data_IF_975382508786
#
_entry.id   IF_975382508786
#
_cell.length_a   1.000
_cell.length_b   1.000
_cell.length_c   1.000
_cell.angle_alpha   90.00
_cell.angle_beta   90.00
_cell.angle_gamma   90.00
#
_symmetry.space_group_name_H-M   'P 1'
#
loop_
_entity.id
_entity.type
_entity.pdbx_description
1 polymer ?
#
# COMPACT_ATOMS: atom_id res chain seq x y z
N UNK A 1 14.64 -41.11 24.43
CA UNK A 1 13.99 -40.66 23.41
C UNK A 1 13.56 -42.45 22.96
N UNK A 2 12.01 -42.33 22.43
CA UNK A 2 11.81 -44.05 22.19
C UNK A 2 11.72 -44.15 20.92
N UNK A 3 12.35 -45.67 20.32
CA UNK A 3 12.54 -45.91 19.07
C UNK A 3 11.57 -45.85 18.74
N UNK A 4 10.55 -46.49 19.23
CA UNK A 4 8.78 -46.43 18.69
C UNK A 4 8.18 -45.12 17.91
N UNK A 5 8.75 -44.05 18.99
CA UNK A 5 8.00 -42.10 18.86
C UNK A 5 8.86 -41.71 17.65
N UNK A 6 9.98 -42.22 17.30
CA UNK A 6 10.43 -41.97 16.06
C UNK A 6 9.90 -41.98 15.20
N UNK A 7 9.29 -43.60 15.12
CA UNK A 7 9.07 -44.37 13.69
C UNK A 7 7.30 -43.46 13.21
N UNK A 8 6.59 -43.52 14.35
CA UNK A 8 5.39 -43.12 14.06
C UNK A 8 5.34 -41.22 13.58
N UNK A 9 6.53 -40.60 14.21
CA UNK A 9 7.06 -39.34 13.08
C UNK A 9 7.46 -39.04 11.75
N UNK A 10 8.00 -40.44 11.37
CA UNK A 10 8.19 -40.32 10.24
C UNK A 10 6.75 -40.84 8.67
N UNK A 11 6.12 -41.41 9.16
CA UNK A 11 4.63 -42.19 8.81
C UNK A 11 3.66 -40.76 8.23
N UNK A 12 3.59 -39.77 9.30
CA UNK A 12 2.77 -38.75 8.99
C UNK A 12 4.00 -37.83 7.85
N UNK A 13 4.92 -37.53 7.69
CA UNK A 13 5.71 -36.06 6.77
C UNK A 13 5.44 -37.06 5.36
N UNK A 14 4.96 -38.21 4.93
CA UNK A 14 4.60 -38.25 3.63
C UNK A 14 3.42 -38.92 2.87
N UNK A 15 2.40 -38.24 3.60
CA UNK A 15 1.20 -38.14 3.82
C UNK A 15 0.80 -37.05 2.81
N UNK A 16 0.85 -37.18 1.62
CA UNK A 16 0.26 -36.83 0.53
C UNK A 16 -1.02 -35.82 0.40
N UNK A 17 -1.32 -34.58 0.67
CA UNK A 17 -2.20 -34.39 0.93
C UNK A 17 -3.63 -33.99 -0.11
N UNK A 18 -4.55 -34.87 -0.41
CA UNK A 18 -4.60 -35.92 -1.19
C UNK A 18 -5.98 -34.38 -2.07
N UNK A 19 -6.42 -33.26 -0.60
CA UNK A 19 -6.95 -32.25 -0.97
C UNK A 19 -6.41 -31.44 -1.59
N UNK A 20 -5.37 -31.21 -1.48
CA UNK A 20 -4.12 -30.23 -3.10
C UNK A 20 -4.18 -30.94 -4.15
N UNK A 21 -4.14 -32.38 -4.16
CA UNK A 21 -3.63 -33.08 -4.98
C UNK A 21 -5.09 -33.04 -6.22
N UNK A 22 -6.47 -33.34 -5.41
CA UNK A 22 -7.63 -33.14 -5.94
C UNK A 22 -7.82 -32.25 -7.11
N UNK A 23 -7.91 -31.06 -5.91
CA UNK A 23 -7.59 -29.42 -6.51
C UNK A 23 -6.51 -28.87 -7.31
N UNK A 24 -5.38 -29.37 -7.45
CA UNK A 24 -4.20 -29.43 -8.30
C UNK A 24 -5.01 -30.23 -9.79
N UNK A 25 -5.41 -30.99 -9.74
CA UNK A 25 -5.94 -32.13 -11.03
C UNK A 25 -7.01 -31.50 -11.71
N UNK A 26 -8.08 -31.46 -10.64
CA UNK A 26 -9.15 -30.17 -11.13
C UNK A 26 -8.98 -29.06 -11.80
N UNK A 27 -8.03 -28.60 -11.51
CA UNK A 27 -7.29 -26.98 -11.64
C UNK A 27 -7.06 -27.36 -13.42
N UNK A 28 -5.86 -28.44 -13.24
CA UNK A 28 -5.35 -28.71 -14.81
C UNK A 28 -6.44 -29.25 -15.68
N UNK A 29 -7.42 -29.44 -15.44
CA UNK A 29 -8.51 -30.26 -16.58
C UNK A 29 -9.49 -28.73 -16.92
N UNK A 30 -9.19 -27.86 -16.88
CA UNK A 30 -10.12 -26.24 -17.50
C UNK A 30 -9.48 -25.30 -17.18
N UNK A 31 -8.09 -25.26 -18.33
CA UNK A 31 -7.58 -23.86 -18.35
C UNK A 31 -8.02 -23.07 -18.46
N UNK A 32 -9.03 -22.65 -19.53
CA UNK A 32 -10.18 -21.55 -19.28
C UNK A 32 -10.52 -21.00 -17.96
N UNK A 33 -10.73 -21.75 -17.12
CA UNK A 33 -11.73 -21.40 -15.82
C UNK A 33 -10.54 -20.84 -15.08
N UNK A 34 -9.37 -21.29 -14.92
CA UNK A 34 -8.27 -20.60 -14.64
C UNK A 34 -8.16 -19.28 -14.96
N UNK A 35 -7.40 -19.12 -16.11
CA UNK A 35 -7.61 -17.84 -17.27
C UNK A 35 -8.82 -16.95 -16.64
N UNK A 36 -10.06 -17.56 -16.64
CA UNK A 36 -10.93 -16.29 -16.40
C UNK A 36 -10.88 -16.41 -14.79
N UNK A 37 -10.81 -16.87 -13.91
CA UNK A 37 -10.41 -16.70 -12.26
C UNK A 37 -9.51 -15.79 -12.37
N UNK A 38 -8.00 -15.87 -12.95
CA UNK A 38 -7.06 -15.13 -12.71
C UNK A 38 -7.04 -13.86 -13.25
N UNK A 39 -7.97 -13.37 -14.34
CA UNK A 39 -8.15 -12.43 -15.03
C UNK A 39 -9.46 -11.69 -14.11
N UNK A 40 -10.47 -12.67 -13.07
CA UNK A 40 -11.31 -11.76 -12.28
C UNK A 40 -10.51 -11.29 -11.49
N UNK A 41 -9.45 -12.60 -10.81
CA UNK A 41 -8.86 -11.87 -9.54
C UNK A 41 -8.16 -10.84 -9.70
N UNK A 42 -7.04 -10.44 -10.99
CA UNK A 42 -6.52 -9.15 -11.01
C UNK A 42 -7.62 -8.20 -10.86
N UNK A 43 -8.84 -8.32 -11.62
CA UNK A 43 -9.80 -7.41 -11.58
C UNK A 43 -10.46 -6.95 -10.13
N UNK A 44 -10.73 -7.92 -9.50
CA UNK A 44 -11.10 -7.90 -8.18
C UNK A 44 -9.82 -7.09 -7.34
N UNK A 45 -8.45 -7.76 -7.29
CA UNK A 45 -7.37 -7.11 -6.92
C UNK A 45 -7.20 -5.57 -7.01
N UNK A 46 -7.44 -5.70 -8.28
CA UNK A 46 -7.53 -3.56 -8.80
C UNK A 46 -8.65 -3.13 -7.88
N UNK A 47 -9.79 -3.40 -8.20
CA UNK A 47 -11.24 -2.71 -7.34
C UNK A 47 -10.76 -3.12 -5.70
N UNK A 48 -9.49 -3.64 -5.23
CA UNK A 48 -9.62 -3.96 -3.82
C UNK A 48 -8.30 -2.92 -3.41
N UNK A 49 -7.62 -2.52 -4.35
CA UNK A 49 -6.28 -1.72 -4.29
C UNK A 49 -6.20 -0.34 -3.36
N UNK A 50 -5.25 -0.29 -2.69
CA UNK A 50 -5.67 1.45 -1.66
C UNK A 50 -4.89 2.17 -1.92
N UNK A 51 -5.19 3.30 -2.11
CA UNK A 51 -4.53 4.78 -2.30
C UNK A 51 -4.58 5.74 -1.14
N UNK A 52 -3.50 6.27 -0.89
CA UNK A 52 -3.06 6.69 0.67
C UNK A 52 -3.23 8.78 -0.42
N UNK A 53 -3.91 9.53 0.00
CA UNK A 53 -3.57 10.44 -0.43
C UNK A 53 -3.22 11.88 0.44
N UNK A 54 -2.20 11.55 0.57
CA UNK A 54 -1.48 12.91 1.70
C UNK A 54 -1.38 14.29 0.65
N UNK A 55 -2.35 15.60 1.67
CA UNK A 55 -1.91 16.53 1.21
C UNK A 55 -2.65 17.75 2.51
N UNK A 56 -2.17 18.73 2.30
CA UNK A 56 -2.39 20.11 3.48
C UNK A 56 -3.51 20.45 3.49
N UNK A 57 -4.39 20.72 2.93
CA UNK A 57 -5.95 21.12 2.94
C UNK A 57 -6.42 20.28 1.66
N UNK A 58 -7.72 20.38 1.92
CA UNK A 58 -9.43 20.00 0.52
C UNK A 58 -9.34 20.93 -0.38
N UNK A 59 -8.16 20.56 -1.40
CA UNK A 59 -8.19 21.64 -2.46
C UNK A 59 -8.81 20.96 -3.47
N UNK A 60 -9.00 21.50 -4.48
CA UNK A 60 -9.90 21.07 -6.18
C UNK A 60 -8.96 20.25 -6.43
N UNK A 61 -7.93 20.07 -6.95
CA UNK A 61 -6.60 18.75 -6.81
C UNK A 61 -6.89 17.70 -6.20
N UNK A 62 -7.25 17.55 -4.63
CA UNK A 62 -7.49 16.61 -4.15
C UNK A 62 -9.28 15.69 -5.03
N UNK A 63 -9.71 16.62 -5.18
CA UNK A 63 -11.14 16.60 -5.42
C UNK A 63 -11.18 15.74 -6.96
N UNK A 64 -10.31 16.05 -7.83
CA UNK A 64 -9.77 15.70 -9.08
C UNK A 64 -9.18 14.36 -9.04
N UNK A 65 -8.18 14.36 -7.98
CA UNK A 65 -7.51 13.14 -8.31
C UNK A 65 -8.00 11.89 -7.70
N UNK A 66 -9.19 12.32 -6.28
CA UNK A 66 -9.96 11.28 -6.04
C UNK A 66 -11.31 10.35 -7.00
N UNK A 67 -11.27 11.60 -7.96
CA UNK A 67 -12.62 11.41 -8.83
C UNK A 67 -12.26 10.47 -10.32
N UNK A 68 -10.81 10.81 -10.23
CA UNK A 68 -9.73 10.10 -11.82
C UNK A 68 -9.44 8.79 -10.63
N UNK A 69 -9.21 8.31 -9.71
CA UNK A 69 -8.89 7.24 -9.14
C UNK A 69 -10.16 6.50 -8.46
N UNK A 70 -11.36 6.80 -8.57
CA UNK A 70 -12.42 6.03 -7.72
C UNK A 70 -13.28 4.95 -8.45
N UNK A 71 -12.19 4.58 -9.92
CA UNK A 71 -12.47 3.49 -10.36
C UNK A 71 -11.56 2.68 -10.29
N UNK A 72 -10.52 2.95 -9.65
CA UNK A 72 -9.09 2.24 -9.30
C UNK A 72 -8.48 1.72 -8.31
N UNK A 73 -9.11 2.88 -7.42
CA UNK A 73 -8.44 2.23 -6.01
C UNK A 73 -9.43 3.08 -4.93
N UNK A 74 -9.68 2.38 -3.96
CA UNK A 74 -10.07 2.99 -2.74
C UNK A 74 -9.17 4.54 -1.93
N UNK A 75 -9.39 5.76 -2.23
CA UNK A 75 -8.59 6.56 -2.29
C UNK A 75 -9.43 6.97 -1.36
N UNK A 76 -8.42 7.11 -0.03
CA UNK A 76 -8.63 7.64 1.26
C UNK A 76 -7.48 8.87 1.88
N UNK A 77 -7.72 9.49 2.61
CA UNK A 77 -6.85 10.62 3.43
C UNK A 77 -6.80 10.06 4.94
N UNK A 78 -6.11 10.74 5.98
CA UNK A 78 -5.51 10.28 7.13
C UNK A 78 -6.73 10.87 7.85
N UNK A 79 -7.38 11.77 7.09
CA UNK A 79 -8.68 13.23 8.01
C UNK A 79 -10.02 11.85 7.13
N UNK A 80 -9.92 11.22 6.76
CA UNK A 80 -11.11 10.46 6.55
C UNK A 80 -11.28 9.16 7.74
N UNK A 81 -10.19 8.87 8.06
CA UNK A 81 -10.13 7.91 9.68
C UNK A 81 -10.46 8.60 10.28
N UNK A 82 -10.97 8.25 11.64
CA UNK A 82 -11.24 8.61 12.79
C UNK A 82 -10.04 8.22 13.70
N UNK A 83 -9.49 9.13 14.65
CA UNK A 83 -8.46 8.67 15.32
C UNK A 83 -9.39 8.30 16.89
N UNK A 84 -9.57 7.10 16.90
CA UNK A 84 -9.87 6.78 18.18
C UNK A 84 -9.35 6.19 19.46
N UNK A 85 -8.31 7.69 19.61
CA UNK A 85 -7.73 8.15 20.71
C UNK A 85 -6.30 7.26 20.67
N UNK A 86 -5.91 6.24 18.88
CA UNK A 86 -4.54 6.41 19.07
C UNK A 86 -3.72 7.74 18.51
N UNK A 87 -2.59 7.48 19.13
CA UNK A 87 -1.37 8.67 18.12
C UNK A 87 -1.60 8.82 16.89
N UNK A 88 -1.62 10.08 15.91
CA UNK A 88 -1.97 10.11 14.79
C UNK A 88 -0.57 9.40 14.09
N UNK A 89 0.70 9.20 14.61
CA UNK A 89 1.61 8.99 14.11
C UNK A 89 1.53 7.63 13.44
N UNK A 90 1.07 6.73 14.55
CA UNK A 90 0.42 5.03 14.59
C UNK A 90 -0.51 5.14 13.40
N UNK A 91 -1.72 5.57 13.75
CA UNK A 91 -2.67 5.78 12.42
C UNK A 91 -2.61 5.90 10.93
N UNK A 92 -1.21 7.08 10.84
CA UNK A 92 -0.58 7.17 9.85
C UNK A 92 -0.05 6.08 9.10
N UNK A 93 0.94 5.89 10.43
CA UNK A 93 1.85 4.91 9.64
C UNK A 93 1.42 3.38 9.39
N UNK A 94 0.17 3.12 10.19
CA UNK A 94 -0.82 2.26 9.37
C UNK A 94 -1.40 2.33 8.49
N UNK A 95 -1.72 3.29 7.88
CA UNK A 95 -2.54 4.05 6.62
C UNK A 95 -1.45 4.15 5.45
N UNK A 96 0.09 4.11 5.82
CA UNK A 96 0.74 4.25 4.80
C UNK A 96 1.05 2.51 4.63
N UNK A 97 1.33 1.64 5.58
CA UNK A 97 1.78 0.39 5.67
C UNK A 97 0.76 -0.66 4.71
N UNK A 98 -1.10 -0.31 4.96
CA UNK A 98 -1.91 -0.31 4.33
C UNK A 98 -2.31 -0.33 2.20
N UNK A 99 -1.30 0.65 2.37
CA UNK A 99 -1.73 1.24 0.52
C UNK A 99 -0.85 0.65 -0.29
N UNK A 100 -1.36 0.41 -1.36
CA UNK A 100 -1.12 -0.05 -2.39
C UNK A 100 0.01 1.21 -3.41
N UNK A 101 -0.83 2.23 -3.08
CA UNK A 101 -0.06 3.69 -3.98
C UNK A 101 0.32 4.40 -2.58
N UNK A 102 1.00 5.80 -2.93
CA UNK A 102 0.90 6.87 -1.85
C UNK A 102 0.94 8.11 -3.23
N UNK A 103 0.07 8.81 -2.99
CA UNK A 103 0.04 9.89 -3.59
C UNK A 103 0.33 11.46 -2.95
N UNK A 104 1.39 12.22 -3.17
CA UNK A 104 1.51 13.11 -1.93
C UNK A 104 1.38 14.26 -2.54
N UNK A 105 0.88 15.62 -2.55
CA UNK A 105 0.77 16.82 -2.61
C UNK A 105 2.27 17.64 -1.63
N UNK A 106 3.19 17.90 -2.56
CA UNK A 106 4.27 18.67 -2.33
C UNK A 106 4.54 20.14 -2.28
N UNK A 107 3.06 20.63 -3.26
CA UNK A 107 3.31 21.53 -3.55
C UNK A 107 3.13 22.54 -2.19
N UNK A 108 2.97 22.25 -0.53
CA UNK A 108 3.70 23.29 0.43
C UNK A 108 4.46 22.52 1.06
N UNK A 109 5.15 23.14 1.89
CA UNK A 109 6.74 22.34 2.52
C UNK A 109 5.62 22.26 4.27
N UNK A 110 5.09 21.09 4.06
CA UNK A 110 4.26 20.57 5.33
C UNK A 110 4.98 19.75 5.81
N UNK A 111 5.85 20.23 7.34
CA UNK A 111 6.35 18.84 8.04
C UNK A 111 5.95 17.48 8.07
N UNK A 112 4.52 17.43 8.03
CA UNK A 112 4.07 16.35 8.47
C UNK A 112 3.39 15.60 7.29
N UNK A 113 3.62 15.85 5.89
CA UNK A 113 3.60 15.62 5.11
C UNK A 113 4.61 14.81 4.25
N UNK A 114 5.84 15.50 4.70
CA UNK A 114 7.84 15.46 4.36
C UNK A 114 7.71 14.11 5.34
N UNK A 115 7.41 13.79 6.80
CA UNK A 115 7.60 13.00 7.70
C UNK A 115 6.59 11.63 7.02
N UNK A 116 5.56 11.57 6.58
CA UNK A 116 4.58 10.33 5.69
C UNK A 116 5.59 10.24 4.99
N UNK A 117 5.84 10.69 3.53
CA UNK A 117 6.48 10.81 2.96
C UNK A 117 8.30 9.54 3.11
N UNK A 118 8.75 10.26 4.02
CA UNK A 118 9.82 9.59 4.52
C UNK A 118 9.50 8.04 5.18
N UNK A 119 8.46 7.85 5.66
CA UNK A 119 7.83 7.04 6.22
C UNK A 119 7.96 5.83 5.20
N UNK A 120 6.75 5.97 3.87
CA UNK A 120 6.95 5.27 3.02
C UNK A 120 7.83 5.26 2.04
N UNK A 121 8.62 6.01 1.46
CA UNK A 121 9.68 5.87 1.27
C UNK A 121 10.72 4.79 2.01
N UNK A 122 11.05 5.01 3.32
CA UNK A 122 11.49 4.07 4.08
C UNK A 122 11.14 2.59 3.71
N UNK A 123 10.17 2.29 3.80
CA UNK A 123 9.49 0.44 3.74
C UNK A 123 8.88 0.73 2.05
N UNK A 124 9.33 1.13 1.18
CA UNK A 124 9.77 1.17 -0.03
C UNK A 124 8.28 1.05 -0.68
N UNK A 125 7.60 2.02 -0.16
CA UNK A 125 6.03 1.71 -1.33
C UNK A 125 6.32 2.88 -2.32
N UNK A 126 5.11 2.28 -3.46
CA UNK A 126 5.10 3.36 -4.50
C UNK A 126 4.86 4.86 -3.74
N UNK A 127 5.50 5.77 -4.55
CA UNK A 127 4.99 7.03 -3.65
C UNK A 127 4.69 7.68 -5.12
N UNK A 128 3.92 8.49 -5.44
CA UNK A 128 3.18 9.97 -6.81
C UNK A 128 4.07 10.56 -5.56
N UNK A 129 4.76 11.75 -6.14
CA UNK A 129 4.63 13.38 -6.16
C UNK A 129 3.88 14.17 -6.82
N UNK A 130 3.21 15.05 -6.10
CA UNK A 130 2.44 15.74 -7.31
C UNK A 130 3.04 17.13 -6.59
N UNK A 131 2.91 17.96 -7.42
CA UNK A 131 3.32 19.70 -7.22
C UNK A 131 2.55 20.33 -8.00
N UNK A 132 2.43 21.57 -7.92
CA UNK A 132 2.04 22.89 -8.27
C UNK A 132 2.85 23.70 -9.36
N UNK A 133 3.11 23.96 -10.23
CA UNK A 133 4.02 24.92 -10.83
C UNK A 133 4.36 26.31 -10.38
N UNK A 134 3.71 26.63 -9.67
CA UNK A 134 3.65 27.92 -9.00
C UNK A 134 4.15 27.96 -7.96
N UNK A 135 4.29 26.58 -7.06
CA UNK A 135 5.14 27.04 -5.91
C UNK A 135 6.82 27.00 -6.17
N UNK A 136 7.09 28.13 -5.91
CA UNK A 136 9.14 28.22 -5.62
C UNK A 136 9.14 27.45 -5.17
N UNK A 137 10.82 26.74 -5.43
CA UNK A 137 11.61 25.88 -4.47
C UNK A 137 12.06 26.10 -3.38
N UNK A 138 10.79 25.68 -2.68
CA UNK A 138 11.03 26.68 -0.92
C UNK A 138 11.92 25.49 -0.40
N UNK A 139 11.49 24.31 -0.84
CA UNK A 139 12.65 23.16 -0.08
C UNK A 139 14.34 23.19 -0.68
N UNK A 140 14.52 24.19 -2.07
CA UNK A 140 15.96 23.80 -2.23
C UNK A 140 16.32 25.26 -1.95
N UNK A 141 15.57 25.96 -1.64
CA UNK A 141 16.28 27.56 -1.17
C UNK A 141 16.09 27.74 0.34
N UNK A 142 15.13 26.73 1.39
CA UNK A 142 15.13 26.68 2.68
C UNK A 142 16.55 25.75 2.93
N UNK A 143 17.04 24.75 2.39
CA UNK A 143 18.20 23.86 2.29
C UNK A 143 19.45 24.75 1.86
N UNK A 144 19.27 25.81 0.56
CA UNK A 144 19.91 26.48 -0.10
C UNK A 144 20.91 27.40 1.62
N UNK A 145 19.87 28.00 2.09
CA UNK A 145 20.01 29.02 3.23
C UNK A 145 20.55 28.64 4.41
N UNK A 146 20.48 27.26 4.57
CA UNK A 146 21.03 26.47 5.59
C UNK A 146 22.47 26.31 5.23
N UNK A 147 22.56 25.78 4.34
CA UNK A 147 24.05 25.34 3.74
C UNK A 147 25.24 26.78 3.79
N UNK A 148 24.10 27.85 3.25
CA UNK A 148 25.24 29.35 2.95
C UNK A 148 25.40 30.16 4.63
N UNK A 149 24.67 29.44 5.20
CA UNK A 149 24.68 30.17 7.13
C UNK A 149 25.58 29.41 8.01
N UNK A 150 26.26 28.02 7.14
CA UNK A 150 27.74 28.01 7.57
C UNK A 150 29.10 28.10 7.24
#
# INVERSE_FOLDING_TARGET
MDVKEMGERREERGKVDTNLLSQYISNMKNPKEQTKNFKQREEEQRLNARCLLLAPSNTPLIKSIKKALENFYSVITPKDVPSHGSLIVDKVTSLIVDSDLIIADVSTTNPNIMYEIGVAVGLRKPVLLIRDKKTENMLLSAFAGWLSNQ
#
